data_IF_465360157535
#
_entry.id   IF_465360157535
#
_cell.length_a   1.000
_cell.length_b   1.000
_cell.length_c   1.000
_cell.angle_alpha   90.00
_cell.angle_beta   90.00
_cell.angle_gamma   90.00
#
_symmetry.space_group_name_H-M   'P 1'
#
loop_
_entity.id
_entity.type
_entity.pdbx_description
1 polymer ?
#
# COMPACT_ATOMS: atom_id res chain seq x y z
N UNK A 1 -17.84 -9.43 24.69
CA UNK A 1 -17.20 -8.52 24.92
C UNK A 1 -16.76 -8.30 23.08
N UNK A 2 -17.54 -7.32 22.75
CA UNK A 2 -17.48 -7.01 21.14
C UNK A 2 -15.85 -6.41 20.83
N UNK A 3 -15.51 -7.51 19.74
CA UNK A 3 -13.99 -7.07 19.27
C UNK A 3 -14.34 -6.06 18.26
N UNK A 4 -15.87 -5.40 18.14
CA UNK A 4 -15.99 -4.26 17.58
C UNK A 4 -16.08 -2.93 18.29
N UNK A 5 -14.91 -2.82 18.88
CA UNK A 5 -14.56 -1.01 18.88
C UNK A 5 -14.69 -0.53 17.49
N UNK A 6 -15.37 -0.15 17.23
CA UNK A 6 -15.70 0.88 15.95
C UNK A 6 -14.53 1.80 16.79
N UNK A 7 -13.66 2.20 16.06
CA UNK A 7 -12.45 2.66 16.12
C UNK A 7 -12.71 4.57 16.79
N UNK A 8 -12.80 4.74 17.69
CA UNK A 8 -12.84 5.96 18.46
C UNK A 8 -12.84 7.40 18.15
N UNK A 9 -11.84 6.95 16.46
CA UNK A 9 -11.35 8.44 15.61
C UNK A 9 -12.79 8.48 14.23
N UNK A 10 -13.59 7.69 14.38
CA UNK A 10 -14.78 7.38 13.43
C UNK A 10 -16.04 7.48 13.62
N UNK A 11 -16.72 7.98 14.26
CA UNK A 11 -18.08 8.02 14.79
C UNK A 11 -19.20 8.01 13.54
N UNK A 12 -18.13 8.98 12.94
CA UNK A 12 -19.37 10.09 12.06
C UNK A 12 -19.28 9.90 10.36
N UNK A 13 -17.88 9.35 10.33
CA UNK A 13 -17.60 9.58 8.97
C UNK A 13 -18.25 8.88 7.73
N UNK A 14 -18.68 8.94 7.43
CA UNK A 14 -19.41 8.17 6.08
C UNK A 14 -19.10 7.10 5.17
N UNK A 15 -19.92 6.04 5.52
CA UNK A 15 -19.03 4.52 5.12
C UNK A 15 -18.75 4.55 3.90
N UNK A 16 -19.38 5.61 2.90
CA UNK A 16 -19.56 5.60 1.55
C UNK A 16 -18.36 6.23 1.44
N UNK A 17 -17.47 7.10 2.17
CA UNK A 17 -16.21 7.76 1.59
C UNK A 17 -15.17 6.78 0.86
N UNK A 18 -14.56 5.74 1.55
CA UNK A 18 -13.80 5.00 1.18
C UNK A 18 -13.92 4.36 -0.64
N UNK A 19 -15.93 3.99 -0.75
CA UNK A 19 -15.94 3.75 -2.21
C UNK A 19 -16.57 4.70 -2.99
N UNK A 20 -15.79 5.97 -2.47
CA UNK A 20 -16.23 7.46 -3.74
C UNK A 20 -15.08 7.22 -5.23
N UNK A 21 -13.97 6.46 -4.78
CA UNK A 21 -13.14 6.50 -5.95
C UNK A 21 -13.35 5.62 -6.92
N UNK A 22 -14.25 3.86 -6.50
CA UNK A 22 -14.65 2.91 -7.29
C UNK A 22 -15.58 3.52 -7.77
N UNK A 23 -16.72 3.93 -7.18
CA UNK A 23 -18.21 4.17 -7.64
C UNK A 23 -17.65 5.39 -9.19
N UNK A 24 -16.82 6.55 -8.63
CA UNK A 24 -16.45 7.61 -9.61
C UNK A 24 -15.79 6.45 -10.71
N UNK A 25 -14.93 5.66 -10.60
CA UNK A 25 -14.39 4.82 -11.64
C UNK A 25 -15.96 4.07 -12.50
N UNK A 26 -16.29 3.78 -11.86
CA UNK A 26 -17.86 3.29 -12.75
C UNK A 26 -18.45 3.85 -13.56
N UNK A 27 -18.86 4.65 -13.30
CA UNK A 27 -19.28 6.06 -13.52
C UNK A 27 -18.67 6.59 -14.84
N UNK A 28 -17.20 6.79 -14.58
CA UNK A 28 -16.54 7.19 -15.59
C UNK A 28 -16.06 6.42 -16.60
N UNK A 29 -15.50 5.08 -16.39
CA UNK A 29 -15.71 4.10 -17.46
C UNK A 29 -16.75 3.73 -18.09
N UNK A 30 -18.37 4.12 -17.72
CA UNK A 30 -19.15 3.63 -17.92
C UNK A 30 -19.62 4.73 -19.27
N UNK A 31 -19.67 5.83 -19.09
CA UNK A 31 -19.81 6.32 -19.58
C UNK A 31 -18.57 6.97 -21.31
N UNK A 32 -17.44 7.06 -20.58
CA UNK A 32 -16.29 7.23 -21.44
C UNK A 32 -16.38 6.09 -22.35
N UNK A 33 -16.40 4.82 -21.99
CA UNK A 33 -16.19 3.41 -22.92
C UNK A 33 -17.17 2.30 -22.93
N UNK A 34 -18.08 2.74 -22.33
CA UNK A 34 -19.61 1.42 -22.04
C UNK A 34 -19.15 0.39 -21.88
N UNK A 35 -19.78 -0.73 -22.05
CA UNK A 35 -19.08 -1.66 -21.82
C UNK A 35 -17.48 -2.60 -21.47
N UNK A 36 -16.92 -1.96 -22.60
CA UNK A 36 -15.62 -1.81 -22.60
C UNK A 36 -14.72 -1.59 -21.41
N UNK A 37 -15.08 -0.37 -21.55
CA UNK A 37 -14.48 0.45 -19.95
C UNK A 37 -14.55 0.04 -18.92
N UNK A 38 -15.80 -0.99 -18.55
CA UNK A 38 -16.21 -1.40 -17.38
C UNK A 38 -15.13 -3.11 -17.47
N UNK A 39 -15.32 -3.78 -18.82
CA UNK A 39 -14.58 -4.65 -18.99
C UNK A 39 -13.46 -4.70 -18.45
N UNK A 40 -12.74 -3.80 -19.10
CA UNK A 40 -10.89 -3.00 -18.72
C UNK A 40 -10.95 -2.93 -17.13
N UNK A 41 -11.85 -2.09 -16.72
CA UNK A 41 -11.39 -1.70 -15.17
C UNK A 41 -11.32 -3.26 -14.44
N UNK A 42 -12.89 -3.80 -14.64
CA UNK A 42 -12.60 -4.90 -13.64
C UNK A 42 -11.80 -5.99 -13.82
N UNK A 43 -11.58 -6.10 -15.28
CA UNK A 43 -10.43 -7.57 -15.60
C UNK A 43 -8.66 -7.30 -14.76
N UNK A 44 -8.35 -5.69 -14.74
CA UNK A 44 -7.34 -5.35 -13.21
C UNK A 44 -7.83 -5.49 -11.98
N UNK A 45 -9.03 -5.34 -11.52
CA UNK A 45 -9.32 -5.65 -10.39
C UNK A 45 -9.24 -6.29 -9.95
N UNK A 46 -10.08 -7.65 -11.16
CA UNK A 46 -10.44 -8.92 -10.59
C UNK A 46 -8.86 -9.80 -11.34
N UNK A 47 -7.50 -9.43 -11.43
CA UNK A 47 -6.21 -9.93 -11.85
C UNK A 47 -5.23 -10.66 -11.23
N UNK A 48 -5.95 -11.69 -11.01
CA UNK A 48 -5.59 -12.64 -10.20
C UNK A 48 -4.17 -13.63 -10.31
N UNK A 49 -4.23 -13.88 -11.60
CA UNK A 49 -3.26 -15.12 -12.12
C UNK A 49 -2.28 -13.82 -12.01
N UNK A 50 -0.95 -13.87 -11.51
CA UNK A 50 0.51 -13.50 -11.16
C UNK A 50 1.54 -14.36 -10.48
N UNK A 51 2.45 -14.26 -10.50
CA UNK A 51 3.51 -14.62 -9.76
C UNK A 51 2.91 -15.02 -8.17
N UNK A 52 3.10 -16.17 -7.31
CA UNK A 52 3.33 -16.23 -6.34
C UNK A 52 4.29 -15.11 -5.12
N UNK A 53 5.08 -15.15 -5.94
CA UNK A 53 6.55 -13.95 -4.97
C UNK A 53 5.51 -12.72 -4.52
N UNK A 54 4.72 -12.12 -5.84
CA UNK A 54 3.94 -10.89 -5.56
C UNK A 54 2.68 -10.96 -4.59
N UNK A 55 2.45 -11.83 -4.45
CA UNK A 55 1.05 -12.43 -3.23
C UNK A 55 1.89 -12.30 -1.94
N UNK A 56 3.25 -12.93 -2.19
CA UNK A 56 4.25 -12.55 -0.76
C UNK A 56 4.96 -11.81 -0.66
N UNK A 57 5.16 -10.01 -1.52
CA UNK A 57 5.38 -9.31 -1.62
C UNK A 57 4.11 -8.07 -1.07
N UNK A 58 3.16 -8.54 -1.48
CA UNK A 58 1.78 -7.83 -0.98
C UNK A 58 1.35 -7.82 0.19
N UNK A 59 1.44 -9.08 0.83
CA UNK A 59 1.35 -9.52 1.88
C UNK A 59 2.07 -9.21 3.13
N UNK A 60 3.54 -9.92 2.97
CA UNK A 60 4.51 -9.91 3.85
C UNK A 60 5.43 -8.52 3.89
N UNK A 61 5.42 -7.73 2.62
CA UNK A 61 5.84 -6.44 3.07
C UNK A 61 5.50 -5.33 3.97
N UNK A 62 4.40 -5.04 3.86
CA UNK A 62 3.63 -4.31 5.13
C UNK A 62 3.60 -5.14 6.55
N UNK A 63 3.67 -6.47 6.49
CA UNK A 63 4.06 -6.37 7.91
C UNK A 63 5.23 -6.73 8.46
N UNK A 64 6.50 -6.60 7.75
CA UNK A 64 7.55 -6.70 7.92
C UNK A 64 7.90 -5.16 8.79
N UNK A 65 7.57 -4.13 7.75
CA UNK A 65 7.36 -2.50 7.94
C UNK A 65 7.15 -2.46 9.40
N UNK A 66 5.67 -2.88 9.41
CA UNK A 66 5.12 -2.80 10.66
C UNK A 66 6.12 -3.02 12.01
N UNK A 67 6.50 -4.43 11.78
CA UNK A 67 7.38 -5.10 12.39
C UNK A 67 8.61 -4.33 12.68
N UNK A 68 8.99 -3.86 11.66
CA UNK A 68 10.36 -2.49 12.02
C UNK A 68 9.70 -1.40 13.02
N UNK A 69 8.48 -0.67 12.20
CA UNK A 69 8.45 0.44 13.15
C UNK A 69 8.01 0.01 14.69
N UNK A 70 7.43 -1.10 15.28
CA UNK A 70 7.32 -1.57 16.26
C UNK A 70 8.69 -1.64 17.23
N UNK A 71 9.19 -2.56 16.58
CA UNK A 71 10.92 -2.93 17.29
C UNK A 71 11.52 -1.43 17.35
N UNK A 72 11.50 -0.43 16.64
CA UNK A 72 12.34 0.66 16.45
C UNK A 72 11.39 1.31 17.42
N UNK A 73 10.27 1.98 17.79
CA UNK A 73 9.34 2.56 19.03
C UNK A 73 10.16 1.89 20.21
N UNK A 74 9.92 0.79 20.67
CA UNK A 74 10.15 0.17 21.92
C UNK A 74 11.95 -0.18 21.98
N UNK A 75 12.81 -0.19 20.93
CA UNK A 75 14.03 0.84 20.98
C UNK A 75 14.67 1.84 21.15
N UNK A 76 13.40 2.26 21.06
CA UNK A 76 13.86 4.05 21.19
C UNK A 76 12.85 4.28 23.04
N UNK A 77 12.72 3.24 23.41
CA UNK A 77 11.99 3.45 25.08
C UNK A 77 10.58 3.39 25.41
N UNK A 78 9.65 3.10 23.83
CA UNK A 78 8.40 2.58 24.10
C UNK A 78 8.48 1.65 24.95
N UNK A 79 7.06 1.38 25.32
CA UNK A 79 6.55 0.34 26.90
C UNK A 79 6.85 -1.23 25.28
N UNK A 80 6.99 -2.49 25.59
CA UNK A 80 6.77 -3.86 24.86
C UNK A 80 5.60 -3.75 25.04
N UNK A 81 4.91 -3.96 23.63
CA UNK A 81 3.41 -4.34 23.80
C UNK A 81 3.29 -5.95 24.66
N UNK A 82 2.35 -5.68 25.84
CA UNK A 82 2.00 -6.74 26.58
C UNK A 82 0.85 -7.92 25.80
N UNK A 83 1.37 -9.32 26.10
CA UNK A 83 0.77 -10.61 26.05
C UNK A 83 -1.18 -9.88 26.07
N UNK A 84 -1.20 -9.40 26.96
CA UNK A 84 -2.96 -8.55 26.76
C UNK A 84 -3.20 -8.19 25.96
N UNK A 85 -2.43 -7.16 25.26
CA UNK A 85 -2.51 -6.02 24.50
C UNK A 85 -2.26 -7.08 23.13
N UNK A 86 -1.38 -7.64 22.60
CA UNK A 86 -1.19 -8.52 21.66
C UNK A 86 -2.24 -9.50 21.92
N UNK A 87 -3.23 -10.12 22.39
CA UNK A 87 -3.72 -11.02 22.52
C UNK A 87 -3.22 -12.05 21.80
N UNK A 88 -4.56 -13.01 21.24
CA UNK A 88 -4.26 -14.72 20.34
C UNK A 88 -4.03 -14.07 19.49
N UNK A 89 -3.01 -14.76 18.65
CA UNK A 89 -2.19 -14.60 17.44
C UNK A 89 -2.80 -14.31 16.43
N UNK A 90 -4.36 -15.35 16.29
CA UNK A 90 -5.07 -15.42 15.57
C UNK A 90 -5.92 -13.95 15.14
N UNK A 91 -6.26 -12.82 16.22
CA UNK A 91 -7.10 -11.94 16.27
C UNK A 91 -6.30 -10.88 15.17
N UNK A 92 -4.95 -11.24 14.48
CA UNK A 92 -4.40 -10.32 13.64
C UNK A 92 -5.34 -10.69 12.10
N UNK A 93 -5.37 -11.93 11.92
CA UNK A 93 -6.30 -12.43 10.93
C UNK A 93 -7.41 -12.23 10.74
N UNK A 94 -8.11 -11.62 11.61
CA UNK A 94 -10.03 -11.74 12.27
C UNK A 94 -10.23 -10.25 11.60
N UNK A 95 -9.26 -9.77 11.57
CA UNK A 95 -8.93 -7.59 11.20
C UNK A 95 -8.66 -7.83 10.01
N UNK A 96 -8.41 -8.85 9.55
CA UNK A 96 -7.65 -8.57 7.48
C UNK A 96 -8.62 -8.57 6.67
N UNK A 97 -9.95 -9.47 6.98
CA UNK A 97 -11.41 -9.19 6.38
C UNK A 97 -11.93 -7.77 6.01
N UNK A 98 -12.45 -7.32 7.74
CA UNK A 98 -12.55 -6.06 8.02
C UNK A 98 -11.56 -5.26 7.42
N UNK A 99 -10.70 -4.77 7.42
CA UNK A 99 -10.09 -4.15 6.79
C UNK A 99 -9.64 -4.30 5.51
N UNK A 100 -10.34 -5.23 4.65
CA UNK A 100 -9.94 -5.49 3.09
C UNK A 100 -11.74 -4.76 2.93
N UNK A 101 -12.58 -4.60 3.50
CA UNK A 101 -13.72 -4.16 2.85
C UNK A 101 -14.25 -2.57 3.11
N UNK A 102 -13.01 -2.14 4.82
CA UNK A 102 -13.73 -0.66 5.09
C UNK A 102 -12.92 0.40 4.25
N UNK A 103 -11.66 0.13 3.30
CA UNK A 103 -11.16 1.04 2.23
C UNK A 103 -10.51 0.73 1.51
N UNK A 104 -9.43 -0.39 1.56
CA UNK A 104 -8.73 -0.83 0.63
C UNK A 104 -10.06 -1.26 -0.48
N UNK A 105 -10.83 -1.85 -0.55
CA UNK A 105 -11.14 -2.43 -1.55
C UNK A 105 -11.82 -1.10 -2.55
N UNK A 106 -12.54 -0.17 -2.00
CA UNK A 106 -12.94 0.58 -3.08
C UNK A 106 -12.61 1.78 -3.40
N UNK A 107 -11.11 2.16 -2.98
CA UNK A 107 -9.92 2.96 -3.12
C UNK A 107 -8.90 2.45 -4.04
N UNK A 108 -8.49 1.17 -3.94
CA UNK A 108 -7.69 0.65 -4.93
C UNK A 108 -7.95 -0.37 -5.91
N UNK A 109 -9.03 0.09 -6.29
CA UNK A 109 -10.09 0.23 -7.23
C UNK A 109 -10.41 1.13 -8.19
N UNK A 110 -10.48 2.27 -7.47
CA UNK A 110 -10.76 3.44 -8.05
C UNK A 110 -9.67 4.23 -8.84
N UNK A 111 -8.37 3.77 -7.67
CA UNK A 111 -6.86 4.85 -8.02
C UNK A 111 -6.29 4.02 -8.85
N UNK A 112 -5.37 2.34 -8.84
CA UNK A 112 -4.99 1.40 -9.39
C UNK A 112 -5.83 0.90 -10.68
N UNK A 113 -7.55 0.45 -10.55
CA UNK A 113 -8.16 -0.11 -11.47
C UNK A 113 -8.17 0.60 -12.06
N UNK A 114 -8.10 1.91 -12.23
CA UNK A 114 -9.23 3.28 -13.17
C UNK A 114 -7.94 4.40 -13.60
N UNK A 115 -7.65 5.02 -12.41
CA UNK A 115 -7.00 6.06 -12.70
C UNK A 115 -5.78 6.02 -12.90
N UNK A 116 -4.38 5.01 -12.50
CA UNK A 116 -3.22 5.37 -12.41
C UNK A 116 -2.85 4.66 -14.06
N UNK A 117 -3.75 3.75 -14.44
CA UNK A 117 -3.53 3.83 -15.91
C UNK A 117 -3.87 4.35 -16.83
N UNK A 118 -4.68 5.67 -16.56
CA UNK A 118 -4.82 6.64 -17.30
C UNK A 118 -4.32 7.64 -17.34
N UNK A 119 -3.11 7.84 -16.82
CA UNK A 119 -1.78 9.13 -16.16
C UNK A 119 -1.12 8.75 -17.78
N UNK A 120 -0.57 9.73 -18.39
CA UNK A 120 0.32 10.13 -19.27
C UNK A 120 1.41 9.12 -19.38
N UNK A 121 1.23 8.10 -20.64
CA UNK A 121 2.15 7.20 -20.99
C UNK A 121 4.38 7.84 -20.97
N UNK A 122 3.74 9.22 -21.28
CA UNK A 122 5.17 9.89 -21.61
C UNK A 122 5.44 10.34 -20.39
N UNK A 123 5.24 9.83 -19.07
CA UNK A 123 6.10 10.14 -18.14
C UNK A 123 6.40 8.41 -17.03
N UNK A 124 7.58 8.63 -16.55
CA UNK A 124 7.87 7.78 -16.08
C UNK A 124 6.79 6.52 -14.98
N UNK A 125 6.90 5.66 -15.20
CA UNK A 125 5.92 4.94 -13.62
C UNK A 125 6.13 5.13 -12.05
N UNK A 126 7.57 6.24 -12.16
CA UNK A 126 7.90 6.48 -10.73
C UNK A 126 6.90 8.17 -10.83
N UNK A 127 7.05 8.70 -11.68
CA UNK A 127 6.29 10.09 -11.88
C UNK A 127 4.89 10.21 -11.71
N UNK A 128 4.46 9.24 -12.22
CA UNK A 128 3.06 8.54 -12.32
C UNK A 128 2.52 8.15 -10.75
N UNK A 129 3.39 7.86 -10.56
CA UNK A 129 3.89 7.34 -8.78
C UNK A 129 3.54 8.18 -7.66
N UNK A 130 4.23 9.30 -7.95
CA UNK A 130 4.43 10.53 -7.38
C UNK A 130 3.34 11.37 -7.24
N UNK A 131 2.60 11.58 -8.44
CA UNK A 131 1.52 12.21 -8.52
C UNK A 131 0.35 11.54 -8.05
N UNK A 132 0.22 10.36 -8.62
CA UNK A 132 -0.79 9.30 -7.34
C UNK A 132 -0.72 9.88 -6.12
N UNK A 133 0.84 9.50 -5.46
CA UNK A 133 1.06 9.44 -3.90
C UNK A 133 0.72 10.97 -3.72
N UNK A 134 0.97 12.03 -4.17
CA UNK A 134 0.44 12.76 -3.79
C UNK A 134 -1.33 13.23 -4.12
N UNK A 135 -1.61 12.80 -4.54
CA UNK A 135 -3.36 12.69 -4.71
C UNK A 135 -4.18 12.28 -3.72
N UNK A 136 -3.17 10.87 -3.22
CA UNK A 136 -3.57 10.28 -2.27
C UNK A 136 -3.46 10.92 -0.79
N UNK A 137 -2.45 11.60 -1.25
CA UNK A 137 -2.12 12.71 0.75
C UNK A 137 -3.23 13.58 0.11
N UNK A 138 -3.76 14.20 -0.73
CA UNK A 138 -5.14 14.81 -0.60
C UNK A 138 -5.75 14.36 -0.11
N UNK A 139 -6.34 13.00 -0.58
CA UNK A 139 -7.42 12.21 -0.12
C UNK A 139 -7.51 11.99 0.87
N UNK A 140 -6.47 11.43 1.83
CA UNK A 140 -6.04 11.16 3.07
C UNK A 140 -6.13 12.46 4.38
N UNK A 141 -6.14 13.79 3.72
CA UNK A 141 -6.32 14.91 4.57
C UNK A 141 -6.97 15.24 5.57
N UNK A 142 -8.41 14.78 5.11
CA UNK A 142 -9.22 14.60 6.38
C UNK A 142 -8.89 13.75 7.28
N UNK A 143 -8.03 12.65 7.27
CA UNK A 143 -7.75 11.42 8.24
C UNK A 143 -6.38 12.24 9.01
N UNK A 144 -5.72 12.66 7.84
CA UNK A 144 -4.56 12.85 8.53
C UNK A 144 -4.48 14.35 9.53
N UNK A 145 -5.70 14.69 9.70
CA UNK A 145 -5.94 16.19 10.49
C UNK A 145 -5.84 15.48 12.03
N UNK A 146 -6.88 14.34 12.04
CA UNK A 146 -6.71 13.97 13.45
C UNK A 146 -5.76 12.87 13.59
N UNK A 147 -4.75 12.71 12.80
CA UNK A 147 -3.60 11.54 12.84
C UNK A 147 -2.85 11.92 14.03
N UNK A 148 -1.98 11.17 14.91
CA UNK A 148 -0.93 11.76 15.83
C UNK A 148 0.28 12.76 15.57
N UNK A 149 0.36 12.67 13.44
CA UNK A 149 1.06 13.75 13.22
C UNK A 149 0.68 13.99 11.81
N UNK A 150 0.02 14.43 11.16
CA UNK A 150 -0.21 15.56 9.77
C UNK A 150 0.49 14.96 9.24
N UNK A 151 1.80 15.89 9.06
CA UNK A 151 3.03 15.90 8.17
C UNK A 151 3.73 14.35 8.24
N UNK A 152 3.44 13.10 9.27
CA UNK A 152 4.42 12.26 9.13
C UNK A 152 2.99 11.33 8.54
N UNK A 153 1.58 11.46 8.52
CA UNK A 153 1.07 10.41 8.20
C UNK A 153 0.66 11.01 6.06
N UNK A 154 1.05 12.33 5.69
CA UNK A 154 1.04 12.47 4.60
C UNK A 154 2.44 12.08 4.09
N UNK A 155 3.26 12.23 4.67
CA UNK A 155 5.11 11.31 4.09
C UNK A 155 4.53 9.83 4.13
N UNK A 156 4.10 9.36 5.19
CA UNK A 156 4.01 7.91 4.72
C UNK A 156 3.10 7.44 3.90
N UNK A 157 1.84 8.26 3.62
CA UNK A 157 1.21 7.86 2.99
C UNK A 157 2.12 8.10 1.18
N UNK A 158 2.47 9.06 0.87
CA UNK A 158 3.01 8.79 -0.21
C UNK A 158 4.40 8.19 -0.59
N UNK A 159 4.88 8.07 0.37
CA UNK A 159 6.31 6.48 0.59
C UNK A 159 5.49 5.06 0.29
N UNK A 160 4.08 4.72 0.96
CA UNK A 160 3.28 3.20 0.74
C UNK A 160 3.06 3.64 -0.84
N UNK A 161 2.38 4.33 -1.05
CA UNK A 161 2.33 4.38 -3.12
C UNK A 161 3.43 4.23 -3.85
N UNK A 162 4.60 4.61 -3.41
CA UNK A 162 6.06 3.63 -4.60
C UNK A 162 5.99 2.73 -4.04
N UNK A 163 5.93 2.13 -2.19
CA UNK A 163 5.63 0.23 -2.46
C UNK A 163 4.48 -0.44 -3.34
N UNK A 164 3.50 0.27 -2.91
CA UNK A 164 2.12 -0.60 -3.45
C UNK A 164 2.09 -0.60 -5.29
N UNK A 165 2.53 0.89 -5.57
CA UNK A 165 2.79 0.74 -7.18
C UNK A 165 3.88 0.00 -7.40
N UNK A 166 5.05 -0.02 -7.05
CA UNK A 166 6.02 -1.13 -7.22
C UNK A 166 5.43 -2.98 -7.47
N UNK A 167 4.69 -2.88 -6.72
CA UNK A 167 3.31 -4.64 -6.63
C UNK A 167 3.12 -4.01 -7.82
N UNK A 168 2.29 -3.35 -8.20
CA UNK A 168 1.22 -3.11 -9.38
C UNK A 168 2.06 -3.36 -10.33
N UNK A 169 2.65 -2.36 -10.75
CA UNK A 169 3.61 -2.45 -12.10
C UNK A 169 4.53 -4.11 -12.06
N UNK A 170 4.85 -4.76 -11.01
CA UNK A 170 5.69 -5.79 -11.66
C UNK A 170 3.98 -7.12 -11.07
N UNK A 171 3.57 -7.02 -10.69
CA UNK A 171 2.36 -8.03 -10.74
C UNK A 171 1.47 -7.95 -11.96
N UNK A 172 2.09 -7.25 -12.80
CA UNK A 172 0.84 -7.29 -14.40
C UNK A 172 -0.05 -6.17 -14.43
N UNK A 173 -0.17 -5.04 -13.28
CA UNK A 173 -1.20 -4.15 -13.36
C UNK A 173 -1.91 -4.78 -12.59
N UNK A 174 -1.94 -5.42 -11.46
CA UNK A 174 -2.76 -6.08 -10.65
C UNK A 174 -3.54 -5.27 -9.43
N UNK A 175 -4.76 -4.59 -9.64
CA UNK A 175 -5.25 -3.72 -9.02
C UNK A 175 -5.27 -4.44 -7.23
N UNK A 176 -6.02 -6.15 -7.61
CA UNK A 176 -6.47 -6.94 -6.27
C UNK A 176 -5.27 -7.15 -5.56
N UNK A 177 -3.28 -7.03 -6.71
CA UNK A 177 -2.43 -7.40 -5.68
C UNK A 177 -2.15 -5.90 -4.73
N UNK A 178 -2.90 -4.61 -4.92
CA UNK A 178 -2.40 -3.40 -4.04
C UNK A 178 -3.65 -3.76 -3.20
N UNK A 179 -4.55 -3.94 -3.33
CA UNK A 179 -6.01 -4.38 -2.52
C UNK A 179 -5.34 -4.84 -1.59
N UNK A 180 -4.54 -6.56 -1.49
CA UNK A 180 -4.02 -6.91 -0.54
C UNK A 180 -2.75 -6.49 0.13
N UNK A 181 -2.37 -5.66 -0.57
CA UNK A 181 -0.86 -4.55 0.23
C UNK A 181 -1.45 -3.96 1.25
N UNK A 182 -2.32 -3.00 0.53
CA UNK A 182 -3.25 -1.86 1.59
C UNK A 182 -3.81 -2.68 2.70
N UNK A 183 -4.72 -3.63 2.53
CA UNK A 183 -5.36 -4.45 3.60
C UNK A 183 -4.59 -5.11 4.28
N UNK A 184 -3.17 -5.55 3.84
CA UNK A 184 -2.00 -6.05 5.43
C UNK A 184 -1.53 -4.75 6.03
N UNK A 185 -1.37 -3.47 5.12
CA UNK A 185 -0.91 -2.53 5.87
C UNK A 185 -1.83 -1.57 6.60
N UNK A 186 -3.24 -1.80 6.38
CA UNK A 186 -4.73 -1.25 7.63
C UNK A 186 -4.50 -2.38 8.55
N UNK A 187 -4.29 -3.17 7.98
CA UNK A 187 -4.51 -4.28 9.27
C UNK A 187 -3.64 -4.45 10.77
N UNK A 188 -2.36 -4.40 10.28
CA UNK A 188 -1.01 -4.00 10.63
C UNK A 188 -1.22 -2.90 11.79
N UNK A 189 -1.51 -1.87 11.38
CA UNK A 189 -2.07 -0.50 11.65
C UNK A 189 -2.86 -0.45 12.66
N UNK A 190 -4.34 -1.36 12.60
CA UNK A 190 -5.27 -0.85 13.19
C UNK A 190 -4.70 -2.17 14.78
N UNK A 191 -4.20 -2.91 14.47
CA UNK A 191 -3.51 -4.42 15.27
C UNK A 191 -2.55 -3.15 16.55
N UNK A 192 -1.26 -2.57 16.17
CA UNK A 192 -0.11 -2.23 16.94
C UNK A 192 -0.60 -0.51 16.93
N UNK A 193 -0.66 0.21 16.48
CA UNK A 193 -0.87 1.61 16.59
C UNK A 193 -1.72 1.95 18.17
N UNK A 194 -2.89 1.20 17.95
CA UNK A 194 -3.59 1.04 19.87
C UNK A 194 -2.70 0.77 21.00
N UNK A 195 -1.66 0.10 20.82
CA UNK A 195 -0.84 -0.21 21.91
C UNK A 195 -0.04 0.54 22.23
N UNK A 196 0.27 1.97 21.36
CA UNK A 196 0.84 2.90 21.98
C UNK A 196 -0.06 4.13 22.26
N UNK A 197 0.48 5.00 23.12
CA UNK A 197 -0.50 6.62 23.96
C UNK A 197 0.94 7.43 24.04
N UNK A 198 0.04 8.79 23.66
CA UNK A 198 0.93 9.93 24.07
C UNK A 198 2.35 10.24 23.33
N UNK A 199 3.31 10.01 23.15
CA UNK A 199 4.33 10.61 22.95
C UNK A 199 5.25 9.29 21.91
N UNK A 200 4.76 8.22 22.25
CA UNK A 200 5.04 6.98 21.86
C UNK A 200 4.74 6.94 20.42
N UNK A 201 3.40 6.94 20.42
CA UNK A 201 2.27 6.86 19.19
C UNK A 201 2.27 7.99 18.38
N UNK A 202 3.15 9.34 18.64
CA UNK A 202 3.52 10.18 18.37
C UNK A 202 4.89 9.82 17.15
N UNK A 203 5.77 9.02 18.31
CA UNK A 203 7.07 8.55 17.36
C UNK A 203 6.69 7.89 16.29
N UNK A 204 5.45 6.54 16.72
CA UNK A 204 5.26 5.63 16.10
C UNK A 204 4.80 6.06 14.51
N UNK A 205 4.27 7.50 14.42
CA UNK A 205 4.01 8.25 13.10
C UNK A 205 5.06 8.26 12.48
N UNK A 206 6.03 8.99 12.86
CA UNK A 206 7.60 9.30 12.46
C UNK A 206 7.68 8.13 11.67
N UNK A 207 8.01 6.96 12.62
CA UNK A 207 8.59 5.95 12.12
C UNK A 207 7.70 5.13 10.94
N UNK A 208 6.33 5.22 10.86
CA UNK A 208 5.72 4.79 9.79
C UNK A 208 6.27 5.68 8.52
N UNK A 209 6.49 7.56 8.33
CA UNK A 209 6.88 8.44 7.50
C UNK A 209 8.60 7.58 7.22
N UNK A 210 9.36 7.24 8.35
CA UNK A 210 11.11 6.82 8.05
C UNK A 210 10.67 6.02 7.56
N UNK A 211 10.51 5.09 7.90
CA UNK A 211 10.46 3.17 7.42
C UNK A 211 10.33 3.49 5.79
N UNK A 212 8.78 3.68 5.74
CA UNK A 212 8.09 3.71 4.32
C UNK A 212 8.97 4.47 3.48
N UNK A 213 9.18 5.34 4.05
CA UNK A 213 10.53 6.76 2.98
C UNK A 213 11.53 5.86 2.73
N UNK A 214 12.48 5.23 3.59
CA UNK A 214 13.90 4.81 3.41
C UNK A 214 13.29 3.33 2.56
N UNK A 215 12.09 2.66 2.50
CA UNK A 215 11.99 1.34 1.69
C UNK A 215 11.55 1.73 0.28
N UNK A 216 10.87 2.77 0.32
CA UNK A 216 10.80 3.32 -1.22
C UNK A 216 11.73 3.89 -1.56
N UNK A 217 13.08 4.16 -1.32
CA UNK A 217 13.98 4.94 -1.44
C UNK A 217 15.03 3.99 -2.14
N UNK A 218 15.16 2.99 -0.98
CA UNK A 218 16.04 1.63 -1.44
C UNK A 218 15.40 1.26 -2.94
N UNK A 219 14.17 0.86 -3.22
CA UNK A 219 13.66 0.88 -4.38
C UNK A 219 13.27 1.56 -5.30
N UNK A 220 13.74 2.25 -5.25
CA UNK A 220 14.04 3.53 -6.38
C UNK A 220 14.87 3.25 -7.07
N UNK A 221 15.97 3.32 -5.96
CA UNK A 221 17.69 2.91 -6.17
C UNK A 221 17.68 1.55 -6.94
N UNK A 222 17.26 0.56 -6.04
CA UNK A 222 17.28 -0.41 -7.31
C UNK A 222 16.38 -0.93 -7.99
N UNK A 223 15.49 -0.18 -8.87
CA UNK A 223 14.55 -0.53 -9.84
C UNK A 223 14.49 0.56 -10.73
N UNK A 224 15.02 1.74 -10.25
CA UNK A 224 14.94 3.08 -11.38
C UNK A 224 14.06 3.64 -11.85
N UNK A 225 13.39 4.74 -12.74
CA UNK A 225 12.27 5.07 -12.80
C UNK A 225 11.00 4.46 -13.58
N UNK A 226 11.58 3.01 -13.77
CA UNK A 226 10.70 2.33 -14.07
C UNK A 226 9.72 1.78 -12.95
N UNK A 227 10.27 1.53 -11.96
CA UNK A 227 9.78 0.97 -10.53
C UNK A 227 9.41 -0.81 -11.06
N UNK A 228 10.75 -1.14 -12.01
CA UNK A 228 10.30 -2.90 -12.48
C UNK A 228 11.71 -3.27 -12.29
N UNK A 229 12.34 -4.46 -11.98
CA UNK A 229 12.93 -5.09 -12.17
C UNK A 229 13.31 -5.30 -13.13
N UNK A 230 14.41 -4.48 -13.86
CA UNK A 230 15.03 -5.00 -15.35
C UNK A 230 15.83 -6.31 -15.40
N UNK A 231 15.00 -6.88 -16.45
CA UNK A 231 15.55 -8.41 -16.44
C UNK A 231 17.13 -8.23 -16.43
N UNK A 232 18.36 -8.97 -16.75
CA UNK A 232 19.63 -8.67 -16.69
C UNK A 232 19.07 -8.46 -18.23
N UNK A 233 20.31 -7.13 -18.61
CA UNK A 233 20.58 -7.27 -20.15
C UNK A 233 21.18 -8.12 -20.64
N UNK A 234 21.10 -8.33 -21.82
CA UNK A 234 21.67 -9.52 -22.36
C UNK A 234 23.45 -8.77 -23.04
N UNK A 235 23.48 -8.05 -22.34
CA UNK A 235 24.56 -7.33 -22.06
C UNK A 235 25.85 -7.89 -21.41
N UNK A 236 24.82 -8.93 -20.13
CA UNK A 236 25.74 -8.93 -18.91
C UNK A 236 26.20 -10.47 -19.67
N UNK A 237 25.69 -11.44 -20.67
CA UNK A 237 25.45 -12.47 -21.67
C UNK A 237 26.96 -12.72 -22.55
N UNK A 238 27.02 -11.09 -22.99
CA UNK A 238 28.11 -11.44 -23.99
C UNK A 238 29.03 -11.11 -23.77
N UNK A 239 29.45 -10.73 -22.11
CA UNK A 239 30.94 -11.04 -21.45
C UNK A 239 31.38 -12.11 -21.01
N UNK A 240 30.88 -13.59 -21.72
CA UNK A 240 31.29 -14.54 -20.63
C UNK A 240 32.62 -14.81 -21.63
N UNK A 241 33.32 -15.44 -21.87
CA UNK A 241 34.29 -15.73 -22.57
C UNK A 241 33.96 -17.32 -23.28
N UNK A 242 33.56 -16.90 -24.54
CA UNK A 242 33.44 -17.94 -25.77
C UNK A 242 34.50 -18.79 -25.26
N UNK A 243 34.13 -20.36 -25.16
CA UNK A 243 35.14 -21.81 -25.14
C UNK A 243 35.51 -21.69 -26.55
N UNK A 244 37.20 -21.87 -26.26
CA UNK A 244 38.28 -21.50 -27.29
C UNK A 244 38.02 -23.27 -27.38
N UNK A 245 37.10 -23.80 -28.46
CA UNK A 245 37.31 -24.99 -28.46
C UNK A 245 38.47 -25.02 -29.44
N UNK A 246 39.31 -26.16 -29.45
CA UNK A 246 40.51 -26.88 -30.18
C UNK A 246 40.74 -27.15 -30.97
#
# INVERSE_FOLDING_TARGET
MSLVRRSAIWPDFPFLFPFGSVIAAIIVASITRGRSGLKDFLSRCLRWRVGLKWYAAALLVPVALALVQVFLNVLSGAPMPTAAQLGPWFGVLLLFPDSFIDAPLGEESGWRGFALPRFSASRSPLTNTLILGALLAGWHLPLALVAPSVVAYLIGTVASAVLANWVYYNARESALLVILYHTASNTMGRYFFPMFSGADLVRMSWLFAAVYSLAAVVLILVNGPTLRRQPATQADTAQLPQPQIP
#
